data_IF_008539992425
#
_entry.id   IF_008539992425
#
_cell.length_a   1.000
_cell.length_b   1.000
_cell.length_c   1.000
_cell.angle_alpha   90.00
_cell.angle_beta   90.00
_cell.angle_gamma   90.00
#
_symmetry.space_group_name_H-M   'P 1'
#
loop_
_entity.id
_entity.type
_entity.pdbx_description
1 polymer ?
#
# COMPACT_ATOMS: atom_id res chain seq x y z
N UNK A 1 9.94 36.58 -0.77
CA UNK A 1 8.35 36.84 0.27
C UNK A 1 7.78 35.63 0.69
N UNK A 2 7.41 34.70 1.45
CA UNK A 2 6.44 33.92 2.28
C UNK A 2 5.07 34.05 2.12
N UNK A 3 4.05 33.14 2.34
CA UNK A 3 2.62 32.95 3.10
C UNK A 3 2.66 31.85 3.76
N UNK A 4 1.71 32.21 4.69
CA UNK A 4 1.53 31.45 5.75
C UNK A 4 0.48 31.57 5.54
N UNK A 5 -0.38 29.54 5.59
CA UNK A 5 -1.67 29.26 5.49
C UNK A 5 -1.89 28.15 6.56
N UNK A 6 -3.05 28.08 6.61
CA UNK A 6 -3.81 26.81 7.71
C UNK A 6 -4.65 25.96 6.81
N UNK A 7 -4.47 26.23 5.54
CA UNK A 7 -5.05 25.14 4.71
C UNK A 7 -3.64 24.36 4.36
N UNK A 8 -4.32 22.89 3.96
CA UNK A 8 -3.92 21.72 3.55
C UNK A 8 -2.77 21.59 2.85
N UNK A 9 -1.24 21.70 3.11
CA UNK A 9 -0.58 21.66 1.90
C UNK A 9 0.59 21.08 2.35
N UNK A 10 1.14 19.92 1.39
CA UNK A 10 2.05 18.71 1.29
C UNK A 10 2.82 18.82 0.03
N UNK A 11 3.84 18.71 0.57
CA UNK A 11 5.09 18.06 -0.81
C UNK A 11 5.06 16.30 -1.50
N UNK A 12 4.77 16.10 -1.95
CA UNK A 12 5.03 14.91 -2.44
C UNK A 12 6.27 14.59 -3.33
N UNK A 13 7.49 14.60 -2.31
CA UNK A 13 8.59 14.59 -2.71
C UNK A 13 9.32 13.00 -2.67
N UNK A 14 8.19 12.39 -1.54
CA UNK A 14 8.63 10.89 -1.16
C UNK A 14 7.95 10.29 -1.00
N UNK A 15 8.03 8.52 -1.45
CA UNK A 15 6.60 7.76 -1.37
C UNK A 15 6.53 8.08 -0.19
N UNK A 16 6.63 8.11 1.42
CA UNK A 16 6.14 8.32 2.68
C UNK A 16 5.36 9.40 2.33
N UNK A 17 5.66 10.62 1.77
CA UNK A 17 4.78 11.61 2.04
C UNK A 17 3.51 11.42 0.73
N UNK A 18 3.55 10.58 -0.22
CA UNK A 18 2.63 9.97 -1.20
C UNK A 18 1.82 9.28 -0.45
N UNK A 19 2.11 8.27 0.15
CA UNK A 19 1.17 7.39 0.75
C UNK A 19 0.84 8.48 1.94
N UNK A 20 0.99 9.07 2.76
CA UNK A 20 0.43 10.05 3.80
C UNK A 20 -0.67 10.89 3.25
N UNK A 21 -0.39 11.62 2.21
CA UNK A 21 -1.06 12.49 1.13
C UNK A 21 -2.47 11.36 0.41
N UNK A 22 -1.82 10.37 0.15
CA UNK A 22 -3.11 9.24 -0.09
C UNK A 22 -3.98 8.91 1.06
N UNK A 23 -3.64 8.61 1.93
CA UNK A 23 -4.14 8.66 3.41
C UNK A 23 -5.33 9.36 4.16
N UNK A 24 -4.66 10.79 3.82
CA UNK A 24 -5.15 12.10 4.03
C UNK A 24 -6.09 12.50 3.81
N UNK A 25 -6.41 12.02 2.34
CA UNK A 25 -7.38 12.31 1.29
C UNK A 25 -8.31 11.28 1.95
N UNK A 26 -8.70 9.98 1.72
CA UNK A 26 -9.13 8.63 2.09
C UNK A 26 -9.96 9.29 3.78
N UNK A 27 -8.62 9.96 4.32
CA UNK A 27 -9.50 10.22 5.74
C UNK A 27 -10.07 11.26 6.49
N UNK A 28 -10.34 12.39 5.16
CA UNK A 28 -10.40 13.29 5.05
C UNK A 28 -10.15 14.52 5.83
N UNK A 29 -8.97 14.24 5.89
CA UNK A 29 -7.98 15.62 6.78
C UNK A 29 -7.38 16.43 5.50
N UNK A 30 -7.18 15.95 4.46
CA UNK A 30 -7.06 16.48 3.06
C UNK A 30 -8.52 16.35 2.61
N UNK A 31 -9.25 17.51 2.67
CA UNK A 31 -10.42 17.23 2.05
C UNK A 31 -10.30 17.91 0.33
N UNK A 32 -10.70 16.92 -0.38
CA UNK A 32 -10.85 17.20 -2.08
C UNK A 32 -11.77 16.62 -2.32
N UNK A 33 -12.20 17.36 -3.41
CA UNK A 33 -13.44 17.12 -4.54
C UNK A 33 -13.26 15.37 -4.98
N UNK A 34 -12.06 15.03 -5.51
CA UNK A 34 -11.73 13.90 -6.06
C UNK A 34 -12.50 12.89 -5.54
N UNK A 35 -13.01 12.82 -4.05
CA UNK A 35 -12.96 11.61 -3.45
C UNK A 35 -14.55 12.05 -3.33
N UNK A 36 -15.61 13.00 -3.78
CA UNK A 36 -17.35 13.29 -3.67
C UNK A 36 -17.32 13.08 -2.31
N UNK A 37 -16.66 13.74 -1.35
CA UNK A 37 -16.97 13.63 -0.21
C UNK A 37 -16.50 12.02 0.74
N UNK A 38 -16.22 11.10 0.06
CA UNK A 38 -15.99 9.66 0.42
C UNK A 38 -14.87 10.07 1.61
N UNK A 39 -14.73 9.19 2.55
CA UNK A 39 -14.29 9.37 3.79
C UNK A 39 -14.40 8.48 4.99
N UNK A 40 -13.24 7.81 5.16
CA UNK A 40 -13.24 6.29 5.96
C UNK A 40 -11.49 5.87 6.44
N UNK A 41 -11.66 4.74 6.98
CA UNK A 41 -10.38 4.19 7.28
C UNK A 41 -9.42 3.86 5.50
N UNK A 42 -10.44 2.91 4.53
CA UNK A 42 -10.05 2.69 3.23
C UNK A 42 -11.31 3.78 2.36
N UNK A 43 -10.23 3.34 1.41
CA UNK A 43 -11.20 3.52 0.14
C UNK A 43 -10.65 2.35 -0.94
N UNK A 44 -11.99 1.58 -1.41
CA UNK A 44 -11.98 0.38 -2.32
C UNK A 44 -12.86 0.51 -3.49
N UNK A 45 -11.82 0.70 -4.57
CA UNK A 45 -12.34 1.10 -6.38
C UNK A 45 -13.07 0.12 -6.25
N UNK A 46 -14.02 0.34 -7.74
CA UNK A 46 -14.94 -0.86 -8.23
C UNK A 46 -14.01 -2.13 -8.85
N UNK A 47 -14.21 -2.97 -8.56
CA UNK A 47 -13.89 -4.14 -9.22
C UNK A 47 -12.70 -4.81 -8.13
N UNK A 48 -12.58 -4.39 -7.60
CA UNK A 48 -11.43 -4.54 -6.77
C UNK A 48 -12.03 -6.20 -5.58
N UNK A 49 -11.49 -7.19 -5.34
CA UNK A 49 -11.72 -8.12 -4.21
C UNK A 49 -11.02 -7.87 -2.93
N UNK A 50 -11.96 -8.43 -2.30
CA UNK A 50 -11.42 -8.22 -0.30
C UNK A 50 -11.98 -9.31 0.16
N UNK A 51 -11.01 -10.27 0.61
CA UNK A 51 -11.37 -11.83 0.98
C UNK A 51 -11.81 -11.69 2.57
N UNK A 52 -12.62 -12.23 3.03
CA UNK A 52 -13.03 -12.28 4.51
C UNK A 52 -12.25 -12.45 5.31
N UNK A 53 -11.87 -11.16 6.25
CA UNK A 53 -11.04 -11.77 7.46
C UNK A 53 -9.70 -10.49 7.14
N UNK A 54 -9.58 -10.06 5.90
CA UNK A 54 -8.57 -8.87 5.72
C UNK A 54 -8.96 -7.51 6.01
N UNK A 55 -7.90 -7.05 7.24
CA UNK A 55 -8.23 -5.86 7.76
C UNK A 55 -7.90 -4.49 6.63
N UNK A 56 -8.37 -3.49 6.33
CA UNK A 56 -8.10 -2.20 5.85
C UNK A 56 -8.25 -1.19 6.73
N UNK A 57 -7.21 -0.27 6.85
CA UNK A 57 -7.41 0.74 7.83
C UNK A 57 -6.32 1.52 7.44
N UNK A 58 -6.21 3.07 8.20
CA UNK A 58 -4.94 3.75 8.28
C UNK A 58 -5.00 4.89 6.66
N UNK A 59 -6.19 4.69 6.11
CA UNK A 59 -6.21 5.35 5.13
C UNK A 59 -6.51 4.53 3.76
N UNK A 60 -5.96 3.27 3.65
CA UNK A 60 -5.60 2.35 2.44
C UNK A 60 -6.67 2.55 1.69
N UNK A 61 -5.67 2.57 0.56
CA UNK A 61 -6.50 2.67 -0.92
C UNK A 61 -6.59 0.66 -1.80
N UNK A 62 -7.25 0.80 -2.29
CA UNK A 62 -7.46 -0.38 -3.17
C UNK A 62 -8.29 0.02 -4.43
N UNK A 63 -6.85 -0.34 -5.79
CA UNK A 63 -7.03 -0.07 -6.99
C UNK A 63 -7.92 -1.03 -7.63
N UNK A 64 -8.59 -0.73 -8.86
CA UNK A 64 -9.00 -1.28 -9.54
C UNK A 64 -8.72 -3.01 -9.83
N UNK A 65 -9.80 -3.93 -9.78
CA UNK A 65 -9.44 -5.57 -10.15
C UNK A 65 -8.63 -5.81 -8.82
N UNK A 66 -7.83 -5.10 -8.25
CA UNK A 66 -7.07 -5.85 -7.15
C UNK A 66 -7.75 -6.81 -6.48
N UNK A 67 -7.09 -7.79 -5.50
CA UNK A 67 -7.64 -8.74 -5.14
C UNK A 67 -6.78 -9.23 -3.88
N UNK A 68 -7.39 -8.87 -2.60
CA UNK A 68 -6.62 -9.14 -1.17
C UNK A 68 -6.93 -9.65 -0.67
N UNK A 69 -6.26 -10.88 0.20
CA UNK A 69 -6.20 -12.08 0.01
C UNK A 69 -6.76 -12.53 1.69
N UNK A 70 -7.16 -13.29 2.12
CA UNK A 70 -7.95 -13.73 3.54
C UNK A 70 -6.54 -13.66 4.63
N UNK A 71 -7.34 -12.52 5.28
CA UNK A 71 -6.24 -12.51 6.76
C UNK A 71 -5.22 -11.74 6.74
N UNK A 72 -5.05 -10.73 5.23
CA UNK A 72 -4.32 -9.65 4.95
C UNK A 72 -4.61 -8.76 5.70
N UNK A 73 -2.96 -7.58 6.21
CA UNK A 73 -3.54 -6.56 6.76
C UNK A 73 -2.92 -5.43 6.05
N UNK A 74 -3.35 -4.22 6.02
CA UNK A 74 -3.23 -2.89 5.24
C UNK A 74 -3.50 -1.93 6.20
N UNK A 75 -2.47 -1.41 6.04
CA UNK A 75 -2.30 0.08 7.28
C UNK A 75 -1.88 0.68 6.58
N UNK A 76 -2.58 1.99 5.65
CA UNK A 76 -1.80 3.32 5.33
C UNK A 76 -1.69 2.80 4.08
N UNK A 77 -1.99 1.49 3.37
CA UNK A 77 -1.43 1.16 2.26
C UNK A 77 -1.81 2.00 0.89
N UNK A 78 -1.22 2.07 -0.44
CA UNK A 78 -1.83 2.18 -1.73
C UNK A 78 -1.77 0.71 -2.48
N UNK A 79 -2.74 0.29 -2.92
CA UNK A 79 -2.84 -0.66 -3.92
C UNK A 79 -2.88 -0.82 -5.04
N UNK A 80 -2.04 -0.59 -5.76
CA UNK A 80 -2.73 -0.12 -7.60
C UNK A 80 -3.32 -1.27 -8.39
N UNK A 81 -3.82 -0.73 -9.45
CA UNK A 81 -4.75 -2.03 -10.20
C UNK A 81 -4.40 -2.79 -10.39
N UNK A 82 -4.78 -3.94 -9.94
CA UNK A 82 -4.58 -5.52 -10.63
C UNK A 82 -4.12 -5.97 -9.80
N UNK A 83 -3.23 -5.52 -8.78
CA UNK A 83 -2.33 -6.20 -7.38
C UNK A 83 -3.07 -7.20 -7.12
N UNK A 84 -2.63 -7.81 -6.93
CA UNK A 84 -2.53 -9.70 -6.32
C UNK A 84 -2.14 -9.51 -4.39
N UNK A 85 -2.29 -9.25 -3.89
CA UNK A 85 -2.01 -9.73 -2.19
C UNK A 85 -2.68 -11.46 -1.61
N UNK A 86 -2.03 -11.71 -1.42
CA UNK A 86 -1.86 -13.52 -0.93
C UNK A 86 -2.46 -13.28 0.79
N UNK A 87 -2.71 -14.36 1.10
CA UNK A 87 -2.95 -14.66 2.18
C UNK A 87 -2.27 -14.37 3.44
N UNK A 88 -2.62 -13.61 4.10
CA UNK A 88 -1.82 -13.08 5.39
C UNK A 88 -0.56 -12.51 5.05
N UNK A 89 -0.72 -11.50 4.27
CA UNK A 89 0.48 -10.79 4.12
C UNK A 89 0.28 -9.56 5.12
N UNK A 90 0.87 -8.67 5.59
CA UNK A 90 1.15 -7.41 6.54
C UNK A 90 1.83 -6.07 5.55
N UNK A 91 1.39 -5.33 5.11
CA UNK A 91 1.50 -4.02 4.34
C UNK A 91 1.46 -2.91 5.15
N UNK A 92 2.31 -2.29 5.49
CA UNK A 92 2.39 -0.86 6.39
C UNK A 92 2.83 -0.13 5.60
N UNK A 93 2.04 1.34 5.12
CA UNK A 93 2.80 2.15 4.70
C UNK A 93 3.80 2.56 3.62
N UNK A 94 3.01 1.52 3.11
CA UNK A 94 3.60 1.40 1.22
C UNK A 94 3.11 1.31 0.36
N UNK A 95 3.63 1.40 -0.99
CA UNK A 95 3.34 0.97 -1.93
C UNK A 95 3.28 -0.27 -2.61
N UNK A 96 2.23 -0.66 -3.57
CA UNK A 96 2.24 -1.61 -4.29
C UNK A 96 1.93 -1.55 -5.65
N UNK A 97 2.76 -1.77 -6.72
CA UNK A 97 2.44 -1.48 -7.59
C UNK A 97 1.27 -2.23 -8.97
N UNK A 98 1.02 -1.55 -10.21
CA UNK A 98 -0.20 -1.95 -10.96
C UNK A 98 0.07 -3.43 -11.70
N UNK A 99 -0.49 -4.57 -10.91
CA UNK A 99 -0.24 -5.94 -11.41
C UNK A 99 1.01 -6.84 -10.32
N UNK A 100 1.43 -6.54 -9.57
CA UNK A 100 2.16 -6.87 -8.76
C UNK A 100 1.44 -8.04 -7.71
N UNK A 101 2.53 -9.00 -7.73
CA UNK A 101 1.90 -10.24 -7.12
C UNK A 101 2.64 -10.12 -5.70
N UNK A 102 2.39 -10.32 -4.79
CA UNK A 102 2.84 -10.08 -3.32
C UNK A 102 2.39 -11.37 -2.82
N UNK A 103 2.97 -12.72 -2.67
CA UNK A 103 3.06 -13.68 -2.13
C UNK A 103 2.21 -14.58 -0.65
N UNK A 104 2.16 -15.23 -0.05
CA UNK A 104 1.60 -15.47 1.20
C UNK A 104 2.47 -14.96 2.35
N UNK A 105 2.09 -14.76 2.84
CA UNK A 105 2.89 -14.07 4.59
C UNK A 105 3.81 -13.54 4.42
N UNK A 106 3.71 -12.47 3.22
CA UNK A 106 5.27 -11.55 3.07
C UNK A 106 4.67 -10.47 3.74
N UNK A 107 5.75 -9.71 4.32
CA UNK A 107 5.92 -8.62 5.02
C UNK A 107 6.23 -7.25 4.52
N UNK A 108 6.18 -5.69 4.08
CA UNK A 108 6.35 -4.74 3.99
C UNK A 108 5.64 -4.16 4.60
N UNK A 109 6.58 -3.11 4.61
CA UNK A 109 6.68 -1.59 5.67
C UNK A 109 7.65 -0.52 4.83
N UNK A 110 7.05 0.59 5.06
CA UNK A 110 7.58 1.42 4.28
C UNK A 110 8.64 1.31 2.53
N UNK A 111 7.91 0.50 1.96
CA UNK A 111 8.39 -0.10 0.99
C UNK A 111 7.49 0.09 -0.59
N UNK A 112 8.56 0.33 -1.68
CA UNK A 112 7.19 0.48 -2.73
C UNK A 112 7.78 -0.70 -3.62
N UNK A 113 7.09 -1.47 -3.85
CA UNK A 113 7.11 -2.59 -5.17
C UNK A 113 6.73 -2.32 -6.79
N UNK A 114 7.28 -1.93 -7.63
CA UNK A 114 6.89 -1.69 -8.61
C UNK A 114 5.79 -2.55 -9.69
N UNK A 115 5.68 -1.76 -10.32
CA UNK A 115 4.39 -2.23 -11.36
C UNK A 115 5.17 -3.84 -11.73
N UNK A 116 4.11 -4.82 -11.93
CA UNK A 116 4.72 -6.40 -12.19
C UNK A 116 5.74 -6.87 -11.68
N UNK A 117 6.03 -6.27 -10.34
CA UNK A 117 7.02 -7.53 -9.61
C UNK A 117 5.90 -8.43 -8.63
N UNK A 118 6.92 -9.59 -8.69
CA UNK A 118 6.58 -10.69 -8.02
C UNK A 118 7.41 -10.93 -6.99
N UNK A 119 6.57 -10.59 -5.50
CA UNK A 119 7.47 -11.11 -4.33
C UNK A 119 6.61 -12.40 -3.83
N UNK A 120 7.84 -13.38 -3.39
CA UNK A 120 7.50 -14.60 -3.30
C UNK A 120 7.07 -14.69 -1.55
N UNK A 121 6.22 -15.88 -1.47
CA UNK A 121 6.30 -16.55 -0.01
C UNK A 121 6.95 -15.99 0.91
N UNK A 122 6.65 -15.38 2.47
CA UNK A 122 7.30 -14.82 3.83
C UNK A 122 8.78 -14.04 3.23
N UNK A 123 8.71 -13.28 2.66
CA UNK A 123 9.88 -12.22 2.55
C UNK A 123 9.24 -11.02 3.04
N UNK A 124 10.24 -9.92 3.36
CA UNK A 124 10.31 -8.91 4.40
C UNK A 124 11.09 -7.99 3.68
N UNK A 125 10.31 -6.94 3.67
CA UNK A 125 10.52 -5.59 2.96
C UNK A 125 10.14 -5.16 3.28
N UNK A 126 11.29 -4.35 4.58
CA UNK A 126 11.60 -3.50 5.56
C UNK A 126 12.27 -1.99 5.37
N UNK A 127 12.00 -0.56 5.84
CA UNK A 127 12.79 0.63 6.17
C UNK A 127 13.15 0.56 4.76
N UNK A 128 12.18 1.15 3.75
CA UNK A 128 12.85 1.51 2.87
C UNK A 128 12.69 0.79 1.65
N UNK A 129 12.68 -0.30 1.56
CA UNK A 129 13.05 -1.49 0.22
C UNK A 129 11.63 -0.58 -0.66
N UNK A 130 12.82 -0.85 -1.82
CA UNK A 130 12.45 -0.18 -3.33
C UNK A 130 12.80 -1.27 -4.56
N UNK A 131 11.77 -1.98 -4.83
CA UNK A 131 11.58 -3.45 -5.66
C UNK A 131 11.40 -2.39 -7.09
N UNK A 132 12.24 -2.86 -8.10
CA UNK A 132 11.64 -2.23 -9.51
C UNK A 132 10.44 -2.99 -10.28
N UNK A 133 9.80 -2.53 -10.93
CA UNK A 133 8.62 -3.29 -11.99
C UNK A 133 9.48 -4.53 -12.53
N UNK A 134 8.50 -5.77 -12.42
CA UNK A 134 8.76 -6.58 -13.34
C UNK A 134 9.92 -7.35 -12.32
N UNK A 135 10.44 -7.33 -11.23
CA UNK A 135 11.78 -8.02 -10.57
C UNK A 135 10.73 -9.22 -9.96
N UNK A 136 11.70 -10.33 -9.99
CA UNK A 136 11.32 -11.71 -8.98
C UNK A 136 11.87 -11.50 -7.84
N UNK A 137 11.65 -12.02 -7.05
CA UNK A 137 12.03 -12.57 -5.72
C UNK A 137 11.11 -14.03 -5.12
N UNK A 138 12.16 -14.82 -5.48
CA UNK A 138 11.19 -16.28 -4.80
C UNK A 138 11.33 -15.88 -3.03
N UNK A 139 10.72 -17.32 -3.07
CA UNK A 139 9.70 -17.94 -1.80
C UNK A 139 11.16 -17.49 -0.66
N UNK A 140 10.71 -16.86 0.06
CA UNK A 140 12.25 -16.42 1.68
C UNK A 140 13.21 -15.08 1.13
N UNK A 141 12.79 -14.82 -0.34
CA UNK A 141 14.43 -14.64 -0.96
C UNK A 141 14.83 -13.13 -0.05
N UNK A 142 13.88 -12.15 0.48
CA UNK A 142 14.59 -11.38 1.24
C UNK A 142 14.00 -11.90 2.83
N UNK A 143 14.70 -11.76 4.13
CA UNK A 143 14.58 -12.10 4.93
C UNK A 143 15.49 -11.64 6.17
N UNK A 144 14.80 -11.00 7.22
CA UNK A 144 15.76 -10.14 8.21
C UNK A 144 15.76 -11.48 9.21
N UNK A 145 17.22 -11.48 10.38
CA UNK A 145 17.47 -12.10 11.12
C UNK A 145 16.63 -11.47 12.54
N UNK A 146 16.42 -12.62 12.97
CA UNK A 146 15.22 -12.50 14.34
C UNK A 146 15.59 -11.66 15.70
N UNK A 147 16.89 -11.83 15.44
CA UNK A 147 17.99 -10.84 16.38
C UNK A 147 18.30 -9.93 16.17
N UNK A 148 17.62 -9.38 15.68
CA UNK A 148 18.29 -7.51 15.23
C UNK A 148 17.16 -6.96 15.23
#
# INVERSE_FOLDING_TARGET
YGYVDSTYWRDMGTPEDFVRGSADLVRGIAPSPALAGQRGEKLVHDGAAVAPGALLFGGTVVGRGAEIGPGARLDGAVIFDGARIEAGCVIERSIIGQGAHIGPRALIRDGVIGDGADIGARCELLRGARVWPGVVLPDCGIRYSSDV
#
